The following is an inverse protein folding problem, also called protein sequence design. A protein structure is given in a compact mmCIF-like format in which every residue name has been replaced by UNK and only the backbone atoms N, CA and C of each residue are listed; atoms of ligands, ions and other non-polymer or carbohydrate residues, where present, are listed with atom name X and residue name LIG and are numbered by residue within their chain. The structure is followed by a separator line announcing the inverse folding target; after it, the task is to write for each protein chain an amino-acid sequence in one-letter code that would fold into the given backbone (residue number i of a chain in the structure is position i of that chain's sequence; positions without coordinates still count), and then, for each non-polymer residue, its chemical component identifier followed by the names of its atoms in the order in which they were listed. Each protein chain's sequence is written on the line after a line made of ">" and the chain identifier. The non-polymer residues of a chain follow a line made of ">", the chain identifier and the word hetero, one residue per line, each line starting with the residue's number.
data_IF_687664663339
#
_entry.id   IF_687664663339
#
_cell.length_a   1.000
_cell.length_b   1.000
_cell.length_c   1.000
_cell.angle_alpha   90.00
_cell.angle_beta   90.00
_cell.angle_gamma   90.00
#
_symmetry.space_group_name_H-M   'P 1'
#
loop_
_entity.id
_entity.type
_entity.pdbx_description
1 polymer ?
#
# COMPACT_ATOMS: atom_id res chain seq x y z
N UNK A 1 15.34 3.01 11.73
CA UNK A 1 15.24 1.97 12.49
C UNK A 1 13.70 1.23 12.01
N UNK A 2 12.87 2.10 11.94
CA UNK A 2 11.76 1.51 11.57
C UNK A 2 11.69 1.16 10.02
N UNK A 3 12.02 1.51 9.41
CA UNK A 3 12.43 0.95 7.65
C UNK A 3 13.52 -0.26 8.07
N UNK A 4 14.43 -0.56 8.88
CA UNK A 4 15.36 -1.95 8.85
C UNK A 4 14.32 -2.89 9.66
N UNK A 5 13.60 -2.63 10.75
CA UNK A 5 12.64 -3.14 11.30
C UNK A 5 11.47 -3.86 10.50
N UNK A 6 10.92 -3.04 9.37
CA UNK A 6 9.78 -3.64 8.34
C UNK A 6 10.55 -4.58 7.61
N UNK A 7 11.89 -4.24 6.74
CA UNK A 7 12.53 -5.02 5.98
C UNK A 7 12.95 -6.54 6.90
N UNK A 8 13.35 -6.42 8.07
CA UNK A 8 13.84 -7.90 8.41
C UNK A 8 12.69 -9.38 8.60
N UNK A 9 11.59 -7.95 9.20
CA UNK A 9 9.87 -8.95 9.32
C UNK A 9 9.61 -9.12 8.35
N UNK A 10 8.91 -8.49 7.49
CA UNK A 10 8.52 -8.89 6.10
C UNK A 10 6.97 -8.37 6.81
N UNK A 11 6.72 -8.08 7.94
CA UNK A 11 5.16 -8.21 8.26
C UNK A 11 4.91 -6.98 9.17
N UNK A 12 5.99 -6.23 8.90
CA UNK A 12 5.72 -4.57 9.66
C UNK A 12 5.80 -3.32 8.63
N UNK A 13 5.18 -2.41 8.59
CA UNK A 13 5.04 -1.08 7.98
C UNK A 13 5.83 0.16 8.45
N UNK A 14 6.93 0.97 8.12
CA UNK A 14 7.39 1.88 8.51
C UNK A 14 6.50 2.26 9.44
N UNK A 15 7.13 3.45 10.13
CA UNK A 15 6.16 4.31 11.08
C UNK A 15 5.85 5.63 10.09
N UNK A 16 6.92 6.04 9.11
CA UNK A 16 6.86 6.87 8.64
C UNK A 16 5.36 6.42 7.10
N UNK A 17 5.40 5.44 6.92
CA UNK A 17 3.91 5.04 6.34
C UNK A 17 3.18 4.68 6.55
N UNK A 18 3.01 4.16 8.27
CA UNK A 18 1.55 4.31 8.22
C UNK A 18 0.45 5.37 8.80
N UNK A 19 1.61 6.84 9.40
CA UNK A 19 1.81 8.31 9.33
C UNK A 19 1.02 8.54 7.99
N UNK A 20 1.58 8.09 7.10
CA UNK A 20 0.99 8.97 5.55
C UNK A 20 -0.09 7.74 5.05
N UNK A 21 -0.32 6.75 5.68
CA UNK A 21 -1.49 6.48 5.34
C UNK A 21 -2.71 6.63 6.13
N UNK A 22 -2.42 6.86 7.26
CA UNK A 22 -3.38 7.65 8.15
C UNK A 22 -3.70 9.06 7.51
N UNK A 23 -2.57 10.11 7.07
CA UNK A 23 -3.03 11.17 6.34
C UNK A 23 -4.14 11.05 5.19
N UNK A 24 -3.84 9.56 4.41
CA UNK A 24 -4.59 9.75 3.41
C UNK A 24 -5.59 9.22 3.63
N UNK A 25 -6.20 8.46 4.67
CA UNK A 25 -7.83 8.01 5.10
C UNK A 25 -8.16 9.31 5.78
N UNK A 26 -8.06 10.28 6.18
CA UNK A 26 -8.52 11.43 6.73
C UNK A 26 -8.77 12.84 6.33
N UNK A 27 -7.73 12.36 4.93
CA UNK A 27 -8.04 13.66 3.72
C UNK A 27 -9.30 13.56 3.34
N UNK A 28 -10.18 14.72 2.96
CA UNK A 28 -11.55 14.58 2.21
C UNK A 28 -10.71 14.34 0.52
N UNK A 29 -11.60 13.48 0.29
CA UNK A 29 -11.26 12.91 -1.19
C UNK A 29 -10.91 13.62 -2.23
N UNK A 30 -11.54 15.39 -2.09
CA UNK A 30 -11.92 16.58 -3.24
C UNK A 30 -10.00 16.69 -3.55
N UNK A 31 -10.01 17.10 -1.52
CA UNK A 31 -8.23 16.89 -2.02
C UNK A 31 -7.06 15.90 -2.43
N UNK A 32 -7.59 14.54 -1.96
CA UNK A 32 -6.74 13.61 -2.76
C UNK A 32 -6.82 13.37 -4.24
N UNK A 33 -8.18 13.77 -4.75
CA UNK A 33 -8.41 13.76 -6.10
C UNK A 33 -7.24 14.95 -7.12
N UNK A 34 -7.27 16.65 -5.99
CA UNK A 34 -6.48 17.75 -6.98
C UNK A 34 -5.10 17.14 -6.73
N UNK A 35 -4.54 16.67 -5.53
CA UNK A 35 -3.27 16.27 -5.55
C UNK A 35 -2.46 14.70 -6.22
N UNK A 36 -3.75 13.91 -6.79
CA UNK A 36 -3.29 13.12 -7.78
C UNK A 36 -3.41 13.84 -9.23
N UNK A 37 -4.14 14.77 -9.68
CA UNK A 37 -4.40 15.42 -11.34
C UNK A 37 -2.89 16.57 -11.20
N UNK A 38 -2.91 16.79 -9.75
CA UNK A 38 -1.28 18.05 -10.12
C UNK A 38 0.03 17.46 -9.86
N UNK A 39 0.11 16.34 -8.79
CA UNK A 39 1.24 15.61 -8.55
C UNK A 39 1.59 13.87 -9.39
N UNK A 40 0.28 13.85 -10.13
CA UNK A 40 0.45 12.53 -10.37
C UNK A 40 1.17 11.51 -9.75
N UNK A 41 2.01 10.85 -10.09
CA UNK A 41 3.26 9.84 -10.05
C UNK A 41 3.96 10.00 -8.56
N UNK A 42 4.46 11.37 -8.53
CA UNK A 42 4.76 11.96 -7.54
C UNK A 42 4.12 12.33 -6.20
N UNK A 43 3.00 12.25 -6.11
CA UNK A 43 2.42 12.71 -4.99
C UNK A 43 2.52 11.60 -3.89
N UNK A 44 3.16 10.06 -3.76
CA UNK A 44 3.79 9.43 -3.05
C UNK A 44 4.19 10.22 -2.32
N UNK A 45 5.59 9.92 -3.41
CA UNK A 45 7.45 10.63 -3.45
C UNK A 45 6.90 12.29 -2.39
N UNK A 46 5.95 12.77 -2.84
CA UNK A 46 5.99 14.25 -2.18
C UNK A 46 5.12 14.64 -0.26
N UNK A 47 4.40 13.43 -0.43
CA UNK A 47 3.43 13.08 1.10
C UNK A 47 4.65 12.68 1.53
N UNK A 48 5.74 11.52 1.29
CA UNK A 48 6.64 10.89 2.33
C UNK A 48 7.66 11.98 2.54
N UNK A 49 8.31 12.94 1.61
CA UNK A 49 9.01 13.42 2.37
C UNK A 49 8.53 15.02 3.18
N UNK A 50 7.69 15.40 2.39
CA UNK A 50 6.43 16.66 3.74
C UNK A 50 6.39 15.82 4.40
N UNK A 51 5.84 14.78 5.21
CA UNK A 51 6.27 14.10 6.49
C UNK A 51 7.29 13.73 7.13
N UNK A 52 8.73 13.99 6.59
CA UNK A 52 9.77 13.28 7.07
C UNK A 52 10.37 15.23 7.30
N UNK A 53 10.10 16.01 6.32
CA UNK A 53 10.28 17.14 7.02
C UNK A 53 9.73 18.06 7.81
N UNK A 54 8.35 17.76 7.98
CA UNK A 54 7.44 18.29 8.71
C UNK A 54 7.87 17.49 10.11
N UNK A 55 8.67 16.32 10.26
CA UNK A 55 8.95 15.67 11.47
C UNK A 55 10.55 16.51 12.12
N UNK A 56 11.28 16.62 11.05
CA UNK A 56 12.39 17.17 11.23
C UNK A 56 11.88 18.53 12.19
N UNK A 57 11.92 19.17 11.60
CA UNK A 57 11.25 20.55 11.79
C UNK A 57 10.55 20.63 13.26
N UNK A 58 9.40 19.36 13.53
CA UNK A 58 9.08 19.42 14.67
C UNK A 58 9.88 18.96 15.87
N UNK A 59 11.27 18.42 15.82
CA UNK A 59 12.18 17.90 16.08
C UNK A 59 13.02 18.63 16.61
N UNK A 60 13.18 19.61 15.62
CA UNK A 60 14.07 20.94 15.85
C UNK A 60 12.98 22.18 16.89
N UNK A 61 12.24 22.18 16.54
CA UNK A 61 11.25 22.98 17.62
C UNK A 61 11.21 22.58 19.06
N UNK A 62 11.11 21.13 19.37
CA UNK A 62 11.27 20.21 20.82
C UNK A 62 12.91 20.70 21.40
N UNK A 63 13.81 20.33 20.03
CA UNK A 63 15.02 21.48 20.52
C UNK A 63 15.23 22.43 21.49
N UNK A 64 14.73 23.49 20.50
CA UNK A 64 14.46 24.85 20.94
C UNK A 64 13.52 25.01 22.44
N UNK A 65 12.07 24.11 22.35
CA UNK A 65 11.94 24.24 23.47
C UNK A 65 12.66 23.66 24.67
N UNK A 66 13.06 22.68 24.38
CA UNK A 66 13.76 21.98 25.94
C UNK A 66 14.69 22.99 26.57
N UNK A 67 15.13 24.10 25.77
CA UNK A 67 15.59 25.01 26.95
C UNK A 67 15.02 25.84 28.14
N UNK A 68 13.87 26.12 27.67
CA UNK A 68 12.39 26.80 28.05
C UNK A 68 11.72 25.61 29.14
N UNK A 69 11.06 24.65 28.52
CA UNK A 69 10.63 24.06 29.73
C UNK A 69 10.25 22.41 28.94
N UNK A 70 11.81 22.04 29.31
CA UNK A 70 12.80 20.46 29.32
C UNK A 70 11.25 19.29 29.33
N UNK A 71 10.58 19.54 30.31
CA UNK A 71 9.44 18.85 30.65
C UNK A 71 8.61 18.37 29.55
N UNK A 72 7.86 19.88 29.33
CA UNK A 72 6.71 19.83 28.29
C UNK A 72 7.65 18.86 27.01
N UNK A 73 9.16 19.70 26.69
CA UNK A 73 9.20 19.06 25.50
C UNK A 73 9.69 17.62 25.28
N UNK A 74 9.94 17.02 25.92
CA UNK A 74 10.08 15.57 26.50
C UNK A 74 8.56 14.76 26.74
N UNK A 75 7.21 15.43 27.06
CA UNK A 75 6.06 15.02 26.86
C UNK A 75 5.61 14.71 25.72
N UNK A 76 6.15 16.00 24.63
CA UNK A 76 5.48 16.27 23.33
C UNK A 76 6.39 15.08 22.49
N UNK A 77 7.46 15.05 22.75
CA UNK A 77 8.22 13.71 22.18
C UNK A 77 7.86 12.62 22.12
N UNK A 78 7.35 12.00 23.31
CA UNK A 78 6.85 10.88 23.95
C UNK A 78 5.52 10.75 23.09
N UNK A 79 4.29 11.86 23.14
CA UNK A 79 3.20 12.13 23.01
C UNK A 79 3.37 11.80 20.99
N UNK A 80 4.56 12.39 20.30
CA UNK A 80 4.74 12.13 18.98
C UNK A 80 4.81 10.50 18.45
N UNK A 81 5.87 10.05 19.53
CA UNK A 81 6.03 8.23 19.39
C UNK A 81 5.09 7.59 19.65
N UNK A 82 3.66 7.45 20.92
CA UNK A 82 2.72 7.21 20.71
C UNK A 82 1.56 7.48 20.00
N UNK A 83 1.53 8.20 19.50
CA UNK A 83 1.12 9.00 17.95
C UNK A 83 1.16 7.57 16.70
N UNK A 84 2.80 8.00 16.39
CA UNK A 84 3.63 6.93 15.84
C UNK A 84 3.21 5.15 15.66
N UNK A 85 2.71 5.14 16.77
CA UNK A 85 2.47 3.71 17.68
C UNK A 85 1.27 3.54 17.11
N UNK A 86 0.48 4.05 17.11
CA UNK A 86 -0.86 3.92 17.03
C UNK A 86 -1.67 3.85 15.95
N UNK A 87 -0.79 4.76 14.96
CA UNK A 87 -1.01 4.71 13.67
C UNK A 87 -0.76 3.30 12.94
N UNK A 88 0.38 2.84 13.77
CA UNK A 88 1.45 1.78 13.12
C UNK A 88 0.02 0.59 13.10
N UNK A 89 -0.39 0.73 14.61
CA UNK A 89 -1.67 -0.22 15.11
C UNK A 89 -3.22 -0.84 14.42
N UNK A 90 -3.41 0.76 13.32
CA UNK A 90 -4.46 0.75 12.56
C UNK A 90 -3.98 -0.18 11.17
N UNK A 91 -2.30 -0.43 11.04
CA UNK A 91 -2.44 -1.24 9.45
C UNK A 91 -3.12 -2.62 9.86
N UNK A 92 -3.52 -3.27 8.89
CA UNK A 92 -4.33 -4.97 8.89
C UNK A 92 -2.99 -5.61 9.17
N UNK A 93 -2.06 -5.35 8.47
CA UNK A 93 -0.92 -6.51 8.44
C UNK A 93 0.05 -6.16 9.48
N UNK A 94 0.04 -5.55 10.42
CA UNK A 94 0.72 -5.64 11.65
C UNK A 94 0.36 -5.72 13.06
N UNK A 95 0.39 -6.77 13.49
CA UNK A 95 -0.07 -7.49 14.91
C UNK A 95 0.15 -6.63 15.75
N UNK A 96 -0.65 -5.94 16.76
CA UNK A 96 -0.34 -5.51 17.57
C UNK A 96 0.58 -5.21 18.59
N UNK A 97 1.08 -6.60 18.91
CA UNK A 97 2.61 -6.74 19.79
C UNK A 97 3.67 -6.44 19.18
N UNK A 98 3.54 -6.07 17.75
CA UNK A 98 4.99 -5.53 16.39
C UNK A 98 4.75 -4.33 16.67
N UNK A 99 3.13 -3.86 16.62
CA UNK A 99 3.44 -1.77 16.60
C UNK A 99 3.53 -1.53 17.61
N UNK A 100 2.85 -1.78 19.18
CA UNK A 100 3.72 -1.85 20.62
C UNK A 100 5.30 -1.49 20.63
N UNK A 101 5.97 -2.58 20.23
CA UNK A 101 7.47 -3.03 20.76
C UNK A 101 8.09 -1.65 19.91
N UNK A 102 7.47 -1.96 18.32
CA UNK A 102 8.21 -1.15 17.53
C UNK A 102 8.18 0.28 18.01
N UNK A 103 7.31 1.01 17.94
CA UNK A 103 6.96 2.07 18.53
C UNK A 103 7.91 2.37 19.89
N UNK A 104 7.91 1.55 20.78
CA UNK A 104 8.28 2.00 22.35
C UNK A 104 9.95 1.79 21.78
N UNK A 105 10.57 0.74 21.29
CA UNK A 105 11.98 0.98 20.82
C UNK A 105 12.36 2.25 20.01
N UNK A 106 11.63 2.58 18.68
CA UNK A 106 12.00 3.95 18.66
C UNK A 106 11.79 5.13 19.52
N UNK A 107 10.80 5.21 20.39
CA UNK A 107 10.28 6.25 20.96
C UNK A 107 11.68 6.09 22.07
N UNK A 108 11.98 4.94 22.46
CA UNK A 108 13.18 5.22 23.69
C UNK A 108 14.32 5.86 22.67
N UNK A 109 14.92 4.98 21.96
CA UNK A 109 15.98 5.69 21.39
C UNK A 109 15.86 7.23 20.60
N UNK A 110 14.84 7.69 19.99
CA UNK A 110 14.71 8.90 20.17
C UNK A 110 14.67 9.54 21.29
N UNK A 111 14.06 9.62 22.08
CA UNK A 111 14.45 10.25 23.94
C UNK A 111 15.26 9.86 24.35
N UNK A 112 15.99 9.10 24.54
CA UNK A 112 17.99 8.94 24.69
C UNK A 112 18.13 9.85 23.72
N UNK A 113 18.66 9.70 22.23
CA UNK A 113 19.04 10.30 21.49
C UNK A 113 18.76 11.86 22.26
N UNK A 114 17.88 12.54 22.09
CA UNK A 114 17.27 13.89 22.25
C UNK A 114 18.04 14.44 23.83
N UNK A 115 17.73 13.25 24.87
CA UNK A 115 18.68 13.40 25.95
C UNK A 115 19.96 14.04 25.84
N UNK A 116 20.54 13.00 25.22
CA UNK A 116 22.00 13.52 25.03
C UNK A 116 22.45 14.02 24.34
N UNK A 117 21.71 14.83 22.86
CA UNK A 117 22.60 15.95 22.13
C UNK A 117 21.95 17.36 23.42
N UNK A 118 20.77 17.68 24.05
CA UNK A 118 20.49 18.26 25.10
C UNK A 118 21.92 18.26 26.25
N UNK A 119 22.17 16.92 26.71
CA UNK A 119 23.49 16.98 27.90
C UNK A 119 24.51 17.51 27.32
N UNK A 120 25.03 17.23 25.58
CA UNK A 120 25.80 17.91 25.47
C UNK A 120 25.61 19.41 25.16
N UNK A 121 24.44 20.29 25.57
CA UNK A 121 24.49 22.01 25.61
C UNK A 121 24.31 22.41 26.60
N UNK A 122 23.99 21.45 27.45
CA UNK A 122 23.65 22.01 29.08
C UNK A 122 25.02 21.56 29.53
N UNK A 123 25.95 21.48 29.76
CA UNK A 123 27.06 21.90 30.41
C UNK A 123 27.10 23.23 31.20
N UNK A 124 27.22 23.57 32.27
CA UNK A 124 27.29 24.46 32.97
C UNK A 124 28.41 25.17 32.50
N UNK A 125 28.38 26.72 32.26
CA UNK A 125 29.47 27.72 31.87
C UNK A 125 30.13 27.70 33.09
N UNK A 126 30.13 27.08 33.76
CA UNK A 126 30.49 27.23 35.38
C UNK A 126 32.36 26.98 35.54
N UNK A 127 33.26 27.38 34.34
CA UNK A 127 34.49 27.36 34.64
C UNK A 127 35.09 28.50 33.65
N UNK A 128 35.62 29.18 34.12
CA UNK A 128 36.52 30.21 33.27
C UNK A 128 35.74 30.27 31.90
N UNK A 129 35.04 31.59 31.13
CA UNK A 129 34.59 31.92 30.07
C UNK A 129 35.78 32.68 29.51
N UNK A 130 36.97 32.69 29.73
CA UNK A 130 38.28 33.68 29.22
C UNK A 130 39.05 32.84 28.32
N UNK A 131 38.76 31.30 28.07
CA UNK A 131 39.74 30.33 26.95
C UNK A 131 38.55 29.80 26.25
N UNK A 132 38.85 30.25 24.98
CA UNK A 132 38.13 30.24 23.34
C UNK A 132 37.75 28.73 23.36
N UNK A 133 38.86 27.91 23.78
CA UNK A 133 39.25 26.93 23.19
C UNK A 133 37.98 25.61 23.23
N UNK A 134 37.52 25.98 25.05
CA UNK A 134 36.25 24.94 25.28
C UNK A 134 35.17 25.28 24.46
N UNK A 135 35.03 26.21 24.63
CA UNK A 135 33.57 27.03 23.84
C UNK A 135 33.90 26.34 22.23
N UNK A 136 34.68 26.06 21.83
CA UNK A 136 34.61 25.80 20.39
C UNK A 136 34.84 23.94 20.14
N UNK A 137 35.34 23.27 21.61
CA UNK A 137 35.19 21.97 21.97
C UNK A 137 34.34 21.49 22.22
N UNK A 138 32.86 22.04 22.20
CA UNK A 138 31.34 21.40 22.64
C UNK A 138 30.65 21.70 21.19
N UNK A 139 30.68 22.83 20.67
CA UNK A 139 30.18 23.02 19.31
C UNK A 139 30.59 21.68 18.59
N UNK A 140 31.95 21.72 18.36
CA UNK A 140 32.59 20.98 17.70
C UNK A 140 31.90 18.83 17.77
N UNK A 141 32.11 18.75 19.26
CA UNK A 141 31.47 17.54 19.59
C UNK A 141 29.87 17.52 19.22
N UNK A 142 29.04 18.35 19.13
CA UNK A 142 27.54 18.34 19.08
C UNK A 142 27.43 18.10 17.57
N UNK A 143 28.22 18.62 16.47
CA UNK A 143 28.34 18.81 14.76
C UNK A 143 28.56 17.64 14.82
N UNK A 144 29.50 16.73 15.40
CA UNK A 144 30.16 15.84 14.86
C UNK A 144 28.88 14.55 15.60
N UNK A 145 28.57 14.21 16.50
CA UNK A 145 27.55 13.80 17.27
C UNK A 145 26.11 14.02 15.77
N UNK A 146 25.81 15.01 16.18
CA UNK A 146 24.47 15.48 14.86
C UNK A 146 24.73 14.49 13.83
N UNK A 147 25.93 14.87 13.53
CA UNK A 147 26.40 14.48 11.85
C UNK A 147 26.66 13.07 11.84
N UNK A 148 27.23 11.94 12.78
CA UNK A 148 27.28 10.46 13.12
C UNK A 148 25.76 9.96 13.36
N UNK A 149 25.29 10.85 13.54
CA UNK A 149 23.18 9.93 13.99
C UNK A 149 22.67 10.49 12.76
N UNK A 150 23.27 11.69 11.83
CA UNK A 150 22.00 11.97 10.42
C UNK A 150 22.33 10.38 9.75
N UNK A 151 24.07 10.56 9.54
CA UNK A 151 24.68 9.43 8.80
C UNK A 151 24.51 8.32 8.68
N UNK A 152 24.46 7.79 10.50
CA UNK A 152 24.03 6.26 10.50
C UNK A 152 22.42 6.30 10.34
N UNK A 153 21.61 7.45 10.64
CA UNK A 153 20.10 7.24 10.15
C UNK A 153 19.86 7.59 8.67
N UNK A 154 20.97 7.97 7.72
CA UNK A 154 20.37 8.03 6.42
C UNK A 154 21.12 6.61 6.15
N UNK A 155 22.03 6.07 6.45
CA UNK A 155 22.51 4.46 6.23
C UNK A 155 21.73 3.37 6.19
N UNK A 156 20.93 3.36 7.70
CA UNK A 156 19.60 2.58 8.16
C UNK A 156 18.42 2.64 6.79
N UNK A 157 18.54 3.74 6.37
CA UNK A 157 17.17 3.81 5.79
C UNK A 157 17.36 3.32 4.59
N UNK A 158 18.81 4.22 4.30
CA UNK A 158 18.79 3.02 2.46
C UNK A 158 19.25 2.04 2.51
N UNK A 159 19.82 0.93 3.22
CA UNK A 159 20.13 -0.31 4.02
C UNK A 159 18.73 -1.13 3.84
N UNK A 160 17.29 -0.31 4.54
CA UNK A 160 16.30 -0.66 5.19
C UNK A 160 15.83 -0.97 3.64
N UNK A 161 15.77 -0.24 2.68
CA UNK A 161 15.10 0.05 1.40
C UNK A 161 15.62 -0.97 0.45
N UNK A 162 16.94 -0.78 0.54
CA UNK A 162 17.95 -2.00 -0.13
C UNK A 162 17.23 -3.54 -0.14
N UNK A 163 16.69 -4.21 1.38
CA UNK A 163 16.89 -5.20 1.57
C UNK A 163 14.88 -5.63 1.46
N UNK A 164 14.31 -3.79 1.18
CA UNK A 164 12.98 -4.38 0.74
C UNK A 164 12.87 -4.79 -0.35
N UNK A 165 14.08 -4.81 -1.53
CA UNK A 165 13.86 -5.03 -3.03
C UNK A 165 12.61 -6.24 -3.34
N UNK A 166 12.15 -5.93 -4.47
CA UNK A 166 10.86 -6.65 -4.83
C UNK A 166 10.92 -8.09 -5.32
N UNK A 167 12.24 -8.71 -4.97
CA UNK A 167 12.34 -10.15 -5.07
C UNK A 167 11.60 -10.79 -4.42
N UNK A 168 10.93 -10.46 -3.46
CA UNK A 168 9.92 -11.35 -2.71
C UNK A 168 8.62 -11.18 -3.41
N UNK A 169 8.10 -10.07 -4.18
CA UNK A 169 6.67 -10.49 -4.82
C UNK A 169 6.91 -11.20 -6.17
N UNK A 170 8.15 -11.08 -6.47
CA UNK A 170 8.16 -11.86 -8.10
C UNK A 170 8.28 -13.54 -7.45
N UNK A 171 9.35 -14.07 -6.23
CA UNK A 171 9.11 -15.16 -5.94
C UNK A 171 8.04 -15.59 -5.37
N UNK A 172 7.16 -15.01 -4.55
CA UNK A 172 6.10 -15.36 -3.95
C UNK A 172 4.90 -15.60 -5.34
N UNK A 173 4.80 -15.16 -6.69
CA UNK A 173 4.37 -15.05 -7.68
C UNK A 173 4.81 -16.57 -8.49
N UNK A 174 6.02 -16.89 -8.79
CA UNK A 174 6.24 -18.03 -9.53
C UNK A 174 5.95 -19.59 -8.62
N UNK A 175 5.90 -19.09 -7.31
CA UNK A 175 5.20 -20.57 -6.39
C UNK A 175 3.70 -20.45 -6.53
N UNK A 176 3.45 -19.71 -7.17
CA UNK A 176 1.18 -19.87 -7.71
C UNK A 176 1.13 -20.19 -8.78
N UNK A 177 0.99 -21.93 -8.98
CA UNK A 177 0.32 -22.83 -9.85
C UNK A 177 -0.72 -22.47 -9.81
N UNK A 178 -1.46 -21.57 -10.76
CA UNK A 178 -2.51 -21.88 -11.00
C UNK A 178 -3.25 -23.63 -12.13
N UNK A 179 -4.10 -24.03 -11.35
CA UNK A 179 -4.53 -25.14 -12.00
C UNK A 179 -5.02 -25.09 -13.74
N UNK A 180 -4.37 -25.94 -14.49
CA UNK A 180 -5.23 -25.67 -15.68
C UNK A 180 -6.37 -25.84 -16.17
N UNK A 181 -6.71 -24.48 -16.36
CA UNK A 181 -8.19 -24.66 -16.15
C UNK A 181 -8.76 -24.94 -18.28
N UNK A 182 -9.50 -26.29 -18.42
CA UNK A 182 -9.57 -26.85 -19.78
C UNK A 182 -11.03 -25.68 -20.26
N UNK A 183 -10.61 -25.01 -21.38
CA UNK A 183 -11.69 -23.99 -21.84
C UNK A 183 -13.06 -25.28 -21.78
N UNK A 184 -13.55 -24.88 -20.81
CA UNK A 184 -15.42 -24.92 -21.17
C UNK A 184 -16.26 -24.22 -22.26
N UNK A 185 -15.94 -24.55 -23.72
CA UNK A 185 -16.79 -23.24 -24.44
C UNK A 185 -17.88 -23.21 -24.68
N UNK A 186 -18.41 -22.60 -23.58
CA UNK A 186 -19.72 -21.89 -23.50
C UNK A 186 -20.11 -21.29 -24.48
N UNK A 187 -19.70 -21.09 -25.51
CA UNK A 187 -20.71 -20.73 -26.67
C UNK A 187 -21.79 -21.52 -27.12
N UNK A 188 -22.79 -21.94 -25.71
CA UNK A 188 -23.96 -22.11 -25.86
C UNK A 188 -23.99 -21.00 -26.03
N UNK A 189 -24.78 -20.20 -27.20
CA UNK A 189 -25.88 -19.62 -27.47
C UNK A 189 -27.51 -19.95 -26.60
N UNK A 190 -27.48 -19.20 -25.89
CA UNK A 190 -29.02 -19.53 -24.92
C UNK A 190 -30.19 -18.90 -26.13
N UNK A 191 -30.15 -20.07 -27.03
CA UNK A 191 -31.42 -19.87 -27.41
C UNK A 191 -32.23 -20.19 -26.90
N UNK A 192 -33.16 -20.07 -25.84
CA UNK A 192 -34.36 -20.62 -25.39
C UNK A 192 -34.90 -18.91 -24.84
N UNK A 193 -35.72 -17.70 -25.70
CA UNK A 193 -36.41 -17.25 -25.29
C UNK A 193 -37.00 -16.73 -26.79
N UNK A 194 -37.97 -17.72 -27.17
CA UNK A 194 -38.79 -17.55 -28.38
C UNK A 194 -40.06 -18.30 -27.38
N UNK A 195 -41.17 -18.01 -26.68
CA UNK A 195 -42.68 -18.05 -27.26
C UNK A 195 -42.85 -16.17 -27.01
N UNK A 196 -43.89 -15.65 -27.66
CA UNK A 196 -44.90 -14.72 -27.53
C UNK A 196 -44.04 -12.93 -27.83
N UNK A 197 -43.72 -12.81 -28.67
CA UNK A 197 -44.15 -11.42 -29.66
C UNK A 197 -44.48 -11.74 -31.22
N UNK A 198 -44.98 -12.14 -31.47
CA UNK A 198 -45.63 -11.71 -32.78
C UNK A 198 -46.23 -10.48 -33.48
N UNK A 199 -45.28 -10.08 -34.26
CA UNK A 199 -45.69 -9.10 -35.42
C UNK A 199 -44.43 -8.03 -35.86
N UNK A 200 -44.46 -8.42 -37.26
CA UNK A 200 -43.82 -7.40 -38.26
C UNK A 200 -42.08 -7.83 -37.64
N UNK A 201 -41.54 -8.80 -38.45
CA UNK A 201 -40.28 -8.78 -38.66
C UNK A 201 -40.10 -8.15 -40.01
N UNK A 202 -39.21 -6.98 -40.30
CA UNK A 202 -38.52 -6.74 -41.74
C UNK A 202 -37.47 -7.66 -41.57
N UNK A 203 -37.08 -8.57 -42.67
CA UNK A 203 -35.88 -9.52 -43.09
C UNK A 203 -34.98 -8.68 -43.21
N UNK A 204 -34.01 -8.96 -42.36
CA UNK A 204 -32.94 -7.87 -42.76
C UNK A 204 -32.03 -9.61 -43.37
N UNK A 205 -31.09 -9.19 -44.51
CA UNK A 205 -30.76 -10.27 -45.06
C UNK A 205 -29.56 -10.12 -43.98
N UNK A 206 -29.42 -11.90 -43.63
CA UNK A 206 -28.15 -12.85 -42.71
C UNK A 206 -26.95 -12.54 -43.78
N UNK A 207 -26.21 -11.09 -43.55
CA UNK A 207 -24.99 -11.47 -44.22
C UNK A 207 -24.13 -11.68 -43.11
N UNK A 208 -23.83 -13.42 -43.35
CA UNK A 208 -22.74 -13.40 -42.38
C UNK A 208 -21.41 -12.26 -42.07
N UNK A 209 -21.37 -11.83 -41.27
CA UNK A 209 -20.28 -10.72 -40.93
C UNK A 209 -19.42 -11.71 -40.41
N UNK A 210 -18.29 -11.87 -41.55
CA UNK A 210 -17.11 -12.55 -40.98
C UNK A 210 -16.10 -11.93 -39.85
N UNK A 211 -16.57 -12.26 -38.88
CA UNK A 211 -15.78 -11.37 -37.79
C UNK A 211 -14.50 -11.98 -38.17
N UNK A 212 -13.64 -10.93 -37.69
CA UNK A 212 -12.30 -10.74 -37.69
C UNK A 212 -11.95 -11.02 -36.61
N UNK A 213 -11.05 -12.72 -36.48
CA UNK A 213 -10.38 -13.25 -35.55
C UNK A 213 -9.57 -11.78 -34.74
N UNK A 214 -8.82 -12.57 -33.55
CA UNK A 214 -8.14 -11.71 -32.48
C UNK A 214 -6.78 -11.08 -33.07
N UNK A 215 -6.07 -12.15 -34.02
CA UNK A 215 -5.31 -11.82 -34.88
C UNK A 215 -5.65 -11.48 -35.89
N UNK A 216 -6.47 -11.39 -36.02
CA UNK A 216 -6.58 -10.40 -37.78
C UNK A 216 -6.69 -9.42 -37.09
N UNK A 217 -7.65 -8.51 -35.89
CA UNK A 217 -7.33 -7.41 -35.00
C UNK A 217 -6.45 -7.05 -34.47
N UNK A 218 -5.62 -8.09 -34.09
CA UNK A 218 -4.06 -7.55 -33.49
C UNK A 218 -3.41 -7.09 -34.35
N UNK A 219 -3.57 -7.55 -36.05
CA UNK A 219 -2.44 -7.07 -37.28
C UNK A 219 -3.18 -5.39 -37.51
N UNK A 220 -4.02 -5.47 -37.24
CA UNK A 220 -4.34 -3.59 -37.64
C UNK A 220 -3.71 -2.84 -37.11
N UNK A 221 -2.80 -1.75 -37.62
CA UNK A 221 -2.45 -0.53 -37.19
C UNK A 221 -3.12 0.15 -36.10
N UNK A 222 -2.54 0.75 -35.12
CA UNK A 222 -3.01 1.50 -33.97
C UNK A 222 -4.21 0.76 -33.58
N UNK A 223 -4.64 0.11 -33.59
CA UNK A 223 -5.42 -0.82 -32.55
C UNK A 223 -4.84 -1.31 -31.45
N UNK A 224 -5.10 -1.14 -29.98
CA UNK A 224 -4.85 -2.05 -28.96
C UNK A 224 -4.81 -3.68 -28.86
N UNK A 225 -3.98 -4.45 -28.83
CA UNK A 225 -4.31 -5.52 -28.44
C UNK A 225 -5.55 -6.28 -27.84
N UNK A 226 -5.74 -7.18 -27.84
CA UNK A 226 -7.21 -7.60 -27.38
C UNK A 226 -6.99 -7.40 -26.26
N UNK A 227 -5.87 -8.78 -25.87
CA UNK A 227 -5.23 -9.03 -24.54
C UNK A 227 -4.09 -7.82 -24.27
N UNK A 228 -4.46 -7.43 -23.01
CA UNK A 228 -3.52 -6.74 -22.55
C UNK A 228 -2.48 -7.61 -21.57
N UNK A 229 -1.42 -7.24 -21.95
CA UNK A 229 0.05 -7.83 -21.22
C UNK A 229 0.05 -7.87 -19.40
N UNK A 230 0.48 -8.67 -19.05
CA UNK A 230 0.37 -8.35 -17.33
C UNK A 230 1.40 -7.29 -16.96
N UNK A 231 2.70 -7.09 -18.21
CA UNK A 231 3.20 -5.97 -17.54
C UNK A 231 2.54 -4.90 -18.37
N UNK A 232 1.94 -4.72 -18.83
CA UNK A 232 1.02 -3.54 -19.59
C UNK A 232 -0.12 -3.17 -18.71
N UNK A 233 -0.65 -4.03 -18.30
CA UNK A 233 -1.95 -4.19 -17.43
C UNK A 233 -1.99 -2.64 -16.08
N UNK A 234 -2.46 -1.99 -16.39
CA UNK A 234 -2.60 -0.63 -15.32
C UNK A 234 -2.93 -1.24 -14.25
N UNK A 235 -1.72 -0.55 -13.28
CA UNK A 235 -2.29 -0.59 -11.65
C UNK A 235 -2.40 1.08 -10.71
N UNK A 236 -3.29 0.67 -10.09
CA UNK A 236 -3.61 1.76 -9.24
C UNK A 236 -4.04 1.21 -7.72
N UNK A 237 -3.51 1.62 -7.14
CA UNK A 237 -3.76 1.42 -5.48
C UNK A 237 -3.74 2.73 -4.93
N UNK A 238 -4.29 2.53 -3.56
CA UNK A 238 -4.39 3.51 -2.46
C UNK A 238 -3.24 3.40 -1.72
N UNK A 239 -3.05 2.10 -1.54
CA UNK A 239 -1.65 2.29 -0.40
C UNK A 239 -0.30 2.46 -1.02
N UNK A 240 0.13 3.24 0.17
CA UNK A 240 1.44 3.66 0.01
C UNK A 240 2.64 2.56 -0.97
N UNK A 241 2.07 1.45 0.18
CA UNK A 241 3.14 0.86 -0.24
C UNK A 241 2.53 -0.64 -0.73
N UNK A 242 2.39 -1.39 -1.56
CA UNK A 242 1.84 -2.58 -2.01
C UNK A 242 2.20 -3.58 -1.26
N UNK A 243 0.79 -4.23 -0.53
CA UNK A 243 0.93 -5.31 0.48
C UNK A 243 1.61 -6.58 -0.01
N UNK A 244 2.81 -7.22 0.78
CA UNK A 244 3.19 -8.47 0.16
C UNK A 244 2.65 -9.53 1.52
N UNK A 245 1.51 -10.03 0.81
CA UNK A 245 0.70 -11.44 1.65
C UNK A 245 1.35 -12.21 1.27
N UNK A 246 1.50 -13.52 1.76
CA UNK A 246 1.70 -15.00 1.44
C UNK A 246 0.95 -15.64 1.76
N UNK A 247 0.37 -16.23 0.41
CA UNK A 247 -0.70 -17.11 -0.16
C UNK A 247 -1.28 -17.68 1.11
N UNK A 248 -0.87 -18.84 1.82
CA UNK A 248 -0.86 -19.22 3.16
C UNK A 248 -1.62 -18.71 4.41
N UNK A 249 -1.23 -17.08 4.16
CA UNK A 249 -1.75 -16.46 5.72
C UNK A 249 -2.69 -16.00 4.88
N UNK A 250 -3.43 -15.86 3.30
CA UNK A 250 -4.22 -15.21 2.73
C UNK A 250 -5.80 -15.61 3.06
N UNK A 251 -6.74 -15.24 3.58
CA UNK A 251 -8.10 -15.85 3.83
C UNK A 251 -9.21 -14.92 3.26
N UNK A 252 -10.18 -15.14 2.72
CA UNK A 252 -11.72 -14.50 2.68
C UNK A 252 -12.72 -15.26 3.60
N UNK A 253 -13.23 -14.62 4.17
CA UNK A 253 -14.29 -14.48 5.35
C UNK A 253 -15.75 -13.62 4.66
N UNK A 254 -16.52 -14.59 4.57
CA UNK A 254 -18.13 -13.88 4.66
C UNK A 254 -18.93 -14.19 6.00
N UNK A 255 -19.32 -13.18 5.73
CA UNK A 255 -19.93 -12.95 7.44
C UNK A 255 -21.16 -11.64 7.12
N UNK A 256 -21.54 -11.32 8.11
CA UNK A 256 -23.18 -10.55 8.11
C UNK A 256 -24.36 -10.67 7.98
N UNK A 257 -25.28 -10.45 6.89
CA UNK A 257 -26.39 -11.14 6.65
C UNK A 257 -26.58 -12.39 6.17
N UNK A 258 -25.72 -13.16 6.67
CA UNK A 258 -26.02 -15.00 6.00
C UNK A 258 -26.41 -16.50 7.42
N UNK A 259 -26.87 -16.78 7.01
CA UNK A 259 -26.85 -18.05 8.11
C UNK A 259 -25.87 -19.15 7.90
N UNK A 260 -25.05 -19.20 7.41
CA UNK A 260 -23.45 -20.00 7.69
C UNK A 260 -22.50 -18.82 7.24
N UNK A 261 -21.87 -18.08 8.01
CA UNK A 261 -20.59 -17.45 7.88
C UNK A 261 -19.82 -18.70 8.04
N UNK A 262 -18.50 -18.03 7.05
CA UNK A 262 -17.66 -19.27 6.96
C UNK A 262 -16.23 -18.47 6.42
N UNK A 263 -14.98 -19.08 6.03
CA UNK A 263 -13.71 -18.40 5.50
C UNK A 263 -13.40 -19.56 4.61
N UNK A 264 -12.52 -19.07 4.01
CA UNK A 264 -12.36 -19.57 2.85
C UNK A 264 -10.59 -19.27 2.75
N UNK A 265 -9.56 -20.21 2.86
CA UNK A 265 -7.70 -20.09 2.50
C UNK A 265 -7.72 -20.01 0.92
N UNK A 266 -6.59 -19.46 0.87
CA UNK A 266 -6.51 -19.40 -0.36
C UNK A 266 -6.23 -20.86 -1.70
N UNK A 267 -5.81 -21.86 -0.96
CA UNK A 267 -5.46 -23.35 -1.54
C UNK A 267 -7.15 -23.92 -1.60
N UNK A 268 -7.65 -23.86 -0.61
CA UNK A 268 -9.35 -24.06 -1.16
C UNK A 268 -10.01 -23.27 -2.45
N UNK A 269 -9.96 -22.29 -2.23
CA UNK A 269 -10.07 -21.25 -3.23
C UNK A 269 -9.52 -22.03 -4.90
N UNK A 270 -8.40 -22.28 -4.68
CA UNK A 270 -7.62 -23.19 -5.86
C UNK A 270 -8.34 -24.42 -5.86
N UNK A 271 -8.62 -25.06 -5.51
CA UNK A 271 -9.18 -26.43 -5.32
C UNK A 271 -10.72 -25.93 -6.07
N UNK A 272 -11.82 -25.08 -5.72
CA UNK A 272 -12.96 -25.09 -6.31
C UNK A 272 -13.24 -25.16 -7.26
N UNK A 273 -13.91 -25.30 -8.71
CA UNK A 273 -14.38 -25.35 -9.89
C UNK A 273 -13.66 -23.64 -10.42
N UNK A 274 -12.80 -24.13 -10.66
CA UNK A 274 -12.48 -22.02 -11.35
C UNK A 274 -12.29 -22.17 -12.79
N UNK A 275 -13.58 -21.03 -13.18
CA UNK A 275 -13.63 -20.10 -14.60
C UNK A 275 -13.32 -19.58 -15.18
N UNK A 276 -12.46 -19.52 -16.43
CA UNK A 276 -11.84 -18.62 -17.37
C UNK A 276 -12.97 -17.60 -17.89
N UNK A 277 -12.70 -16.56 -17.88
CA UNK A 277 -13.01 -15.24 -18.65
C UNK A 277 -12.27 -13.92 -19.13
N UNK A 278 -12.81 -13.28 -20.37
CA UNK A 278 -12.16 -12.63 -21.22
C UNK A 278 -12.97 -11.54 -20.11
N UNK A 279 -12.41 -10.48 -19.44
CA UNK A 279 -13.03 -9.20 -18.53
C UNK A 279 -12.27 -8.14 -18.47
N UNK A 280 -12.66 -7.38 -19.34
CA UNK A 280 -12.31 -5.76 -19.50
C UNK A 280 -12.44 -5.08 -18.06
N UNK A 281 -11.33 -4.07 -17.31
CA UNK A 281 -11.13 -3.51 -16.49
C UNK A 281 -10.95 -2.49 -16.80
N UNK A 282 -11.60 -1.60 -16.21
CA UNK A 282 -11.71 0.15 -16.66
C UNK A 282 -11.14 0.70 -15.09
N UNK A 283 -10.77 2.05 -14.69
CA UNK A 283 -10.56 2.56 -13.36
C UNK A 283 -11.47 3.59 -13.51
N UNK A 284 -12.04 3.61 -12.58
CA UNK A 284 -12.96 4.85 -11.92
C UNK A 284 -12.57 6.20 -12.73
N UNK A 285 -11.40 6.14 -12.22
CA UNK A 285 -10.73 7.54 -12.52
C UNK A 285 -10.12 7.26 -13.98
N UNK A 286 -10.47 6.83 -14.61
CA UNK A 286 -9.91 6.26 -16.40
C UNK A 286 -10.71 7.57 -16.97
N UNK A 287 -9.66 8.89 -17.90
CA UNK A 287 -10.26 9.51 -18.53
C UNK A 287 -10.36 8.94 -19.97
N UNK A 288 -11.26 9.82 -20.48
CA UNK A 288 -11.75 9.30 -21.91
C UNK A 288 -10.59 9.54 -22.74
N UNK A 289 -9.85 8.24 -23.49
CA UNK A 289 -9.00 7.46 -23.87
C UNK A 289 -7.58 7.85 -23.23
N UNK A 290 -7.93 7.39 -21.69
CA UNK A 290 -6.87 7.45 -21.11
C UNK A 290 -6.48 5.44 -20.68
N UNK A 291 -4.72 5.73 -20.25
CA UNK A 291 -4.00 4.65 -20.36
C UNK A 291 -4.72 3.53 -19.29
N UNK A 292 -5.70 3.74 -18.39
CA UNK A 292 -6.04 2.75 -17.06
C UNK A 292 -7.39 1.89 -17.49
N UNK A 293 -7.04 1.11 -18.13
CA UNK A 293 -8.00 0.28 -19.22
C UNK A 293 -7.06 -1.31 -19.42
N UNK A 294 -7.63 -1.96 -19.14
CA UNK A 294 -6.79 -3.42 -19.60
C UNK A 294 -7.85 -4.52 -20.12
N UNK A 295 -7.74 -5.46 -21.04
CA UNK A 295 -8.65 -6.68 -21.16
C UNK A 295 -8.27 -7.96 -20.73
N UNK A 296 -8.22 -8.58 -19.93
CA UNK A 296 -7.08 -10.19 -19.56
C UNK A 296 -8.38 -11.04 -19.50
N UNK A 297 -7.62 -12.07 -19.50
CA UNK A 297 -8.38 -13.45 -19.17
C UNK A 297 -8.22 -14.28 -17.82
N UNK A 298 -9.35 -13.84 -17.33
CA UNK A 298 -8.85 -14.19 -15.36
C UNK A 298 -9.36 -15.45 -15.39
N UNK A 299 -8.86 -15.99 -14.39
CA UNK A 299 -9.39 -17.58 -14.01
C UNK A 299 -9.98 -17.08 -12.28
N UNK A 300 -11.31 -17.70 -11.96
CA UNK A 300 -11.63 -17.44 -10.82
C UNK A 300 -13.15 -18.58 -10.57
N UNK A 301 -13.22 -18.05 -9.06
CA UNK A 301 -14.49 -18.69 -8.87
C UNK A 301 -15.87 -17.98 -9.18
N UNK A 302 -16.80 -18.03 -9.58
CA UNK A 302 -18.02 -17.76 -9.77
C UNK A 302 -18.21 -16.59 -7.79
N UNK A 303 -18.31 -15.79 -8.13
CA UNK A 303 -18.76 -15.40 -6.61
C UNK A 303 -19.89 -15.83 -6.18
N UNK A 304 -21.37 -15.74 -7.70
CA UNK A 304 -22.55 -16.68 -7.11
C UNK A 304 -22.25 -17.47 -6.39
N UNK A 305 -21.13 -18.36 -6.57
CA UNK A 305 -21.02 -19.68 -5.98
C UNK A 305 -20.80 -19.46 -4.21
N UNK A 306 -19.83 -18.69 -3.94
CA UNK A 306 -19.21 -18.33 -2.46
C UNK A 306 -20.68 -18.08 -2.13
N UNK A 307 -21.40 -16.74 -3.17
CA UNK A 307 -22.27 -16.08 -1.72
C UNK A 307 -23.74 -17.28 -1.06
N UNK A 308 -23.60 -18.11 -2.51
CA UNK A 308 -24.82 -18.76 -1.95
C UNK A 308 -24.61 -20.04 -1.11
N UNK A 309 -22.90 -20.80 -0.90
CA UNK A 309 -22.95 -21.48 0.23
C UNK A 309 -23.04 -20.54 1.76
N UNK A 310 -22.90 -19.65 1.66
CA UNK A 310 -23.25 -18.69 2.69
C UNK A 310 -24.22 -18.43 3.28
N UNK A 311 -25.56 -19.25 2.23
CA UNK A 311 -26.94 -18.58 2.32
C UNK A 311 -27.24 -17.11 3.04
N UNK A 312 -27.26 -16.43 2.40
CA UNK A 312 -27.98 -14.71 2.62
C UNK A 312 -29.40 -14.91 3.22
N UNK A 313 -29.55 -13.74 3.89
CA UNK A 313 -30.82 -13.55 4.83
C UNK A 313 -32.00 -13.05 3.77
N UNK A 314 -32.78 -13.35 3.55
CA UNK A 314 -33.69 -12.66 2.83
C UNK A 314 -33.78 -10.99 2.76
N UNK A 315 -33.35 -10.49 3.95
CA UNK A 315 -33.13 -8.92 4.04
C UNK A 315 -31.49 -8.29 3.76
N UNK A 316 -30.53 -9.36 3.09
CA UNK A 316 -29.44 -9.40 2.79
C UNK A 316 -29.44 -8.27 1.54
#
# INVERSE_FOLDING_TARGET
>A
LGELVASVTNKTTSLVLAVGEFIVEVTPGDVVRTSIETLGNSQKVVLLSSITVISILFGGFLGLLSRKQPDLSYSLFILFGVFGGWTLNRDPLTSTAAALSLSAIATLIGVSTFFSLNSLLDHPASADFEDPKYRYADRRQFLNWATGISVAAGTMTGVGRLLLKDDTVQNIREKIVIPNIEEKNELQTSNDVTSDLSSTATTIPSTETDFLTFSEMNAIEGISPYITSNDDFYRIDTALRVPTIEPADWSLTVDGLVENPYELSYEEILEMELVKKDVTLTCVSNEIGGPLVGNAVWAGVPLSEIISKSEPLSNA
#
